data_IF_515855078364
#
_entry.id   IF_515855078364
#
_cell.length_a   1.000
_cell.length_b   1.000
_cell.length_c   1.000
_cell.angle_alpha   90.00
_cell.angle_beta   90.00
_cell.angle_gamma   90.00
#
_symmetry.space_group_name_H-M   'P 1'
#
loop_
_entity.id
_entity.type
_entity.pdbx_description
1 polymer ?
#
# COMPACT_ATOMS: atom_id res chain seq x y z
N UNK A 1 -8.31 11.69 11.54
CA UNK A 1 -7.12 10.71 10.61
C UNK A 1 -6.35 11.40 9.70
N UNK A 2 -4.97 11.90 10.18
CA UNK A 2 -4.33 11.96 11.35
C UNK A 2 -3.45 13.35 11.28
N UNK A 3 -3.54 13.96 12.34
CA UNK A 3 -2.80 15.10 13.06
C UNK A 3 -1.33 15.00 12.29
N UNK A 4 -0.29 14.27 12.62
CA UNK A 4 0.73 14.07 12.88
C UNK A 4 1.21 13.81 11.17
N UNK A 5 0.10 12.62 10.68
CA UNK A 5 0.28 12.52 9.04
C UNK A 5 0.29 13.74 8.55
N UNK A 6 -0.60 14.78 8.26
CA UNK A 6 -0.80 16.16 7.63
C UNK A 6 0.49 16.75 8.16
N UNK A 7 1.03 17.03 9.42
CA UNK A 7 2.52 18.09 9.24
C UNK A 7 3.66 16.97 8.67
N UNK A 8 3.53 15.79 8.70
CA UNK A 8 4.97 15.15 8.04
C UNK A 8 4.37 15.01 6.51
N UNK A 9 3.21 15.25 5.76
CA UNK A 9 2.95 14.82 4.27
C UNK A 9 3.42 16.70 3.87
N UNK A 10 3.04 18.02 4.85
CA UNK A 10 3.56 19.12 4.69
C UNK A 10 5.03 19.30 4.88
N UNK A 11 5.79 18.67 5.79
CA UNK A 11 7.27 18.64 5.05
C UNK A 11 8.10 18.01 4.70
N UNK A 12 7.87 16.79 4.29
CA UNK A 12 8.15 15.85 3.62
C UNK A 12 7.63 15.50 2.20
N UNK A 13 6.61 16.41 1.89
CA UNK A 13 5.75 16.29 0.29
C UNK A 13 5.22 14.35 0.30
N UNK A 14 4.20 15.16 -0.45
CA UNK A 14 3.38 14.10 -0.79
C UNK A 14 3.66 12.60 -1.65
N UNK A 15 4.62 13.36 -2.63
CA UNK A 15 4.91 12.06 -3.61
C UNK A 15 6.37 11.22 -2.64
N UNK A 16 6.73 11.83 -1.91
CA UNK A 16 8.14 11.20 -1.14
C UNK A 16 7.95 9.90 -0.22
N UNK A 17 6.80 10.53 0.44
CA UNK A 17 5.81 9.63 1.79
C UNK A 17 5.15 8.85 0.89
N UNK A 18 4.66 8.95 0.12
CA UNK A 18 3.56 7.66 -0.62
C UNK A 18 4.98 6.83 -1.36
N UNK A 19 5.70 6.75 -1.66
CA UNK A 19 7.24 6.26 -2.41
C UNK A 19 7.92 5.34 -0.97
N UNK A 20 8.30 5.96 0.26
CA UNK A 20 8.58 5.31 1.17
C UNK A 20 7.59 4.10 1.88
N UNK A 21 5.75 5.01 1.71
CA UNK A 21 5.45 3.87 2.35
C UNK A 21 4.94 2.71 2.00
N UNK A 22 5.16 2.70 0.31
CA UNK A 22 4.89 1.59 -0.38
C UNK A 22 5.89 0.64 -0.80
N UNK A 23 6.93 0.87 -0.08
CA UNK A 23 8.54 0.66 0.00
C UNK A 23 8.64 -0.32 1.44
N UNK A 24 8.00 0.45 2.61
CA UNK A 24 7.66 -0.06 3.89
C UNK A 24 6.80 -1.45 3.70
N UNK A 25 5.72 -1.18 2.98
CA UNK A 25 4.82 -2.66 2.45
C UNK A 25 5.39 -3.20 1.62
N UNK A 26 5.96 -2.81 0.32
CA UNK A 26 7.02 -4.37 -0.10
C UNK A 26 7.76 -5.20 0.72
N UNK A 27 8.61 -4.61 1.53
CA UNK A 27 9.85 -5.31 2.45
C UNK A 27 8.56 -5.49 4.03
N UNK A 28 7.71 -5.60 4.20
CA UNK A 28 6.78 -5.42 5.36
C UNK A 28 6.26 -7.17 4.89
N UNK A 29 5.62 -7.18 3.35
CA UNK A 29 5.06 -8.44 2.56
C UNK A 29 5.75 -9.39 2.23
N UNK A 30 7.02 -8.48 1.22
CA UNK A 30 7.94 -9.76 1.43
C UNK A 30 8.79 -10.48 2.44
N UNK A 31 9.02 -9.79 3.23
CA UNK A 31 9.90 -10.57 4.52
C UNK A 31 9.34 -11.94 5.13
N UNK A 32 7.81 -11.14 5.32
CA UNK A 32 6.58 -12.33 6.12
C UNK A 32 7.40 -14.29 6.08
N UNK A 33 7.40 -14.65 4.65
CA UNK A 33 7.55 -15.65 4.40
C UNK A 33 9.18 -15.97 4.58
N UNK A 34 10.10 -15.29 5.50
CA UNK A 34 11.41 -15.11 5.86
C UNK A 34 11.63 -15.61 7.39
N UNK A 35 10.51 -15.39 8.15
CA UNK A 35 10.69 -15.23 9.53
C UNK A 35 9.32 -16.91 10.18
N UNK A 36 10.02 -17.50 10.70
CA UNK A 36 9.06 -18.92 11.05
C UNK A 36 8.97 -19.00 12.73
N UNK A 37 9.16 -17.53 13.43
CA UNK A 37 9.50 -17.46 15.04
C UNK A 37 8.28 -16.20 14.66
N UNK A 38 7.33 -16.43 15.91
CA UNK A 38 6.06 -15.35 15.71
C UNK A 38 6.36 -14.22 16.32
N UNK A 39 7.28 -14.62 17.17
CA UNK A 39 8.01 -13.01 17.59
C UNK A 39 9.21 -13.29 17.86
N UNK A 40 9.90 -12.19 17.26
CA UNK A 40 9.38 -11.12 17.47
C UNK A 40 9.13 -10.56 15.93
N UNK A 41 9.43 -11.17 14.88
CA UNK A 41 9.74 -10.60 13.81
C UNK A 41 8.35 -9.99 13.58
N UNK A 42 7.24 -11.16 13.61
CA UNK A 42 5.67 -10.78 13.08
C UNK A 42 5.21 -9.19 13.14
N UNK A 43 5.64 -8.68 14.52
CA UNK A 43 5.03 -7.71 15.45
C UNK A 43 5.95 -6.82 14.91
N UNK A 44 7.33 -6.47 14.52
CA UNK A 44 7.65 -5.86 13.79
C UNK A 44 7.35 -5.55 11.95
N UNK A 45 7.35 -6.80 11.55
CA UNK A 45 6.35 -6.34 10.06
C UNK A 45 5.62 -5.73 9.96
N UNK A 46 3.99 -6.25 10.97
CA UNK A 46 2.99 -5.55 11.34
C UNK A 46 3.07 -4.35 11.03
N UNK A 47 3.94 -3.88 12.39
CA UNK A 47 4.01 -2.44 12.36
C UNK A 47 4.62 -2.09 11.12
N UNK A 48 5.72 -2.19 10.39
CA UNK A 48 6.08 -1.64 9.22
C UNK A 48 5.14 -1.19 8.16
N UNK A 49 4.04 -2.70 8.30
CA UNK A 49 3.25 -2.70 7.02
C UNK A 49 1.98 -1.69 7.26
N UNK A 50 1.54 -1.81 8.50
CA UNK A 50 0.19 -1.03 9.40
C UNK A 50 0.82 0.90 9.27
N UNK A 51 2.48 1.15 9.10
CA UNK A 51 2.67 2.21 8.78
C UNK A 51 3.02 2.65 7.61
N UNK A 52 3.32 1.79 6.47
CA UNK A 52 3.24 1.75 4.90
C UNK A 52 1.97 1.83 4.40
N UNK A 53 0.93 1.64 5.01
CA UNK A 53 -0.62 1.49 4.52
C UNK A 53 -1.13 3.08 5.16
N UNK A 54 -1.06 2.81 6.21
CA UNK A 54 -1.29 4.04 6.79
C UNK A 54 -0.90 5.58 6.42
N UNK A 55 0.26 5.67 5.74
CA UNK A 55 1.22 6.70 5.10
C UNK A 55 0.16 6.33 3.45
N UNK A 56 0.29 5.69 2.72
CA UNK A 56 -0.12 5.67 1.39
C UNK A 56 -1.72 5.69 1.51
N UNK A 57 -2.53 5.29 1.98
CA UNK A 57 -4.17 5.75 1.76
C UNK A 57 -4.22 6.81 2.87
N UNK A 58 -3.63 7.83 3.15
CA UNK A 58 -4.40 8.94 3.20
C UNK A 58 -3.55 10.23 2.74
N UNK A 59 -2.32 10.20 2.10
CA UNK A 59 -1.81 11.05 1.12
C UNK A 59 -3.12 11.74 0.03
N UNK A 60 -3.24 13.17 0.32
CA UNK A 60 -3.96 13.31 -0.76
C UNK A 60 -3.26 14.05 -1.66
N UNK A 61 -3.46 12.84 -2.99
CA UNK A 61 -3.03 13.45 -4.26
C UNK A 61 -3.48 14.08 -5.42
N UNK A 62 -4.90 12.93 -5.41
CA UNK A 62 -5.79 13.77 -6.60
C UNK A 62 -5.76 15.25 -6.87
N UNK A 63 -6.13 16.43 -5.40
CA UNK A 63 -6.21 17.65 -5.68
C UNK A 63 -5.05 18.26 -6.81
N UNK A 64 -3.91 17.50 -6.58
CA UNK A 64 -2.87 17.88 -6.73
C UNK A 64 -2.64 18.00 -8.22
N UNK A 65 -3.44 17.10 -9.09
CA UNK A 65 -3.29 16.59 -10.37
C UNK A 65 -4.69 17.12 -11.18
N UNK A 66 -5.79 17.06 -10.74
CA UNK A 66 -7.34 17.29 -10.96
C UNK A 66 -7.92 19.08 -10.84
N UNK A 67 -8.32 19.85 -11.79
CA UNK A 67 -9.21 20.80 -11.73
C UNK A 67 -10.12 20.84 -10.32
N UNK A 68 -10.44 21.65 -9.76
CA UNK A 68 -11.56 21.88 -8.51
C UNK A 68 -12.53 21.27 -9.14
N UNK A 69 -12.74 21.62 -10.39
CA UNK A 69 -14.57 21.51 -10.60
C UNK A 69 -14.48 19.95 -11.04
N UNK A 70 -13.68 18.78 -10.92
CA UNK A 70 -13.70 17.22 -11.28
C UNK A 70 -13.06 16.47 -10.27
N UNK A 71 -12.84 17.47 -8.91
CA UNK A 71 -12.43 16.66 -7.75
C UNK A 71 -13.45 15.29 -7.19
N UNK A 72 -14.85 16.12 -7.15
CA UNK A 72 -15.36 14.76 -7.08
C UNK A 72 -15.68 14.06 -8.04
N UNK A 73 -15.26 13.95 -9.65
CA UNK A 73 -15.70 12.80 -10.51
C UNK A 73 -14.28 11.89 -9.99
N UNK A 74 -13.08 12.65 -10.22
CA UNK A 74 -11.37 11.87 -9.52
C UNK A 74 -11.75 11.12 -8.24
N UNK A 75 -12.35 11.56 -7.33
CA UNK A 75 -12.77 10.44 -6.18
C UNK A 75 -13.66 9.41 -6.61
N UNK A 76 -14.44 9.59 -7.27
CA UNK A 76 -15.63 8.81 -7.54
C UNK A 76 -15.21 7.46 -8.42
N UNK A 77 -13.79 7.63 -9.58
CA UNK A 77 -13.10 6.70 -10.18
C UNK A 77 -12.17 6.45 -9.12
N UNK A 78 -11.58 7.03 -8.16
CA UNK A 78 -10.20 6.25 -7.45
C UNK A 78 -11.50 5.51 -6.58
N UNK A 79 -12.54 5.84 -5.85
CA UNK A 79 -12.93 4.43 -5.25
C UNK A 79 -13.68 3.76 -6.19
N UNK A 80 -14.24 3.47 -7.15
CA UNK A 80 -15.02 2.60 -8.00
C UNK A 80 -13.57 1.20 -8.33
N UNK A 81 -12.09 2.08 -8.14
CA UNK A 81 -10.64 1.59 -9.03
C UNK A 81 -10.80 0.76 -7.25
N UNK A 82 -10.97 0.99 -5.95
CA UNK A 82 -10.42 0.20 -4.64
C UNK A 82 -11.52 -0.89 -4.74
N UNK A 83 -12.64 -0.46 -5.16
CA UNK A 83 -13.91 -1.46 -5.04
C UNK A 83 -13.85 -3.05 -5.87
N UNK A 84 -13.06 -2.75 -7.09
CA UNK A 84 -12.37 -3.59 -8.42
C UNK A 84 -11.18 -4.24 -7.24
N UNK A 85 -10.51 -3.74 -7.34
CA UNK A 85 -9.40 -3.67 -6.23
C UNK A 85 -9.91 -4.85 -4.85
N UNK A 86 -10.59 -4.62 -4.62
CA UNK A 86 -10.82 -5.47 -3.22
C UNK A 86 -11.84 -6.81 -3.19
N UNK A 87 -12.75 -6.47 -4.63
CA UNK A 87 -13.13 -7.91 -5.15
C UNK A 87 -12.41 -9.12 -5.72
N UNK A 88 -11.14 -8.67 -6.35
CA UNK A 88 -9.91 -9.51 -7.24
C UNK A 88 -9.19 -9.74 -6.02
N UNK A 89 -8.95 -8.56 -5.08
CA UNK A 89 -8.12 -9.11 -4.27
C UNK A 89 -8.86 -10.29 -2.96
N UNK A 90 -10.02 -10.18 -2.50
CA UNK A 90 -10.51 -11.67 -1.78
C UNK A 90 -10.41 -13.06 -2.64
N UNK A 91 -10.99 -12.72 -4.44
CA UNK A 91 -11.35 -13.62 -4.89
C UNK A 91 -10.07 -14.62 -5.37
N UNK A 92 -9.08 -13.72 -5.94
CA UNK A 92 -8.22 -14.04 -6.56
C UNK A 92 -7.10 -14.21 -5.41
N UNK A 93 -6.81 -13.74 -4.50
CA UNK A 93 -5.68 -14.10 -3.19
C UNK A 93 -6.62 -15.71 -2.60
N UNK A 94 -7.81 -15.65 -2.37
CA UNK A 94 -8.53 -16.89 -2.00
C UNK A 94 -8.09 -18.23 -2.55
N UNK A 95 -8.33 -17.80 -3.71
CA UNK A 95 -8.08 -19.22 -4.89
C UNK A 95 -6.78 -19.09 -5.37
N UNK A 96 -5.96 -18.74 -5.07
CA UNK A 96 -4.17 -18.57 -4.97
C UNK A 96 -3.91 -19.35 -3.79
N UNK A 97 -4.46 -18.76 -2.61
CA UNK A 97 -4.00 -19.70 -1.50
C UNK A 97 -4.33 -20.76 -1.14
N UNK A 98 -5.02 -21.76 -2.39
CA UNK A 98 -5.27 -23.30 -2.24
C UNK A 98 -4.32 -23.94 -3.15
N UNK A 99 -3.95 -22.97 -4.06
CA UNK A 99 -2.97 -23.55 -5.32
C UNK A 99 -1.86 -23.24 -5.32
N UNK A 100 -1.09 -22.56 -4.47
CA UNK A 100 0.24 -21.74 -4.41
C UNK A 100 0.89 -21.85 -3.32
N UNK A 101 1.74 -22.19 -2.60
CA UNK A 101 2.71 -21.91 -0.87
C UNK A 101 2.34 -20.67 -0.65
N UNK A 102 1.85 -20.61 0.36
CA UNK A 102 1.40 -18.91 1.35
C UNK A 102 2.67 -17.70 0.88
N UNK A 103 3.82 -18.51 1.16
CA UNK A 103 5.21 -17.46 0.50
C UNK A 103 5.21 -16.81 -0.67
N UNK A 104 4.83 -17.84 -1.73
CA UNK A 104 5.16 -17.38 -2.98
C UNK A 104 3.56 -16.17 -3.48
N UNK A 105 2.72 -16.37 -2.02
CA UNK A 105 1.64 -15.17 -2.52
C UNK A 105 2.11 -13.84 -1.69
N UNK A 106 3.10 -14.14 -0.36
CA UNK A 106 3.60 -12.95 0.21
C UNK A 106 4.64 -12.19 -0.78
N UNK A 107 5.35 -12.75 -1.48
CA UNK A 107 6.34 -12.43 -2.23
C UNK A 107 5.83 -11.79 -3.15
N UNK A 108 4.76 -12.01 -4.13
CA UNK A 108 4.48 -11.08 -5.29
C UNK A 108 3.30 -10.12 -4.72
N UNK A 109 2.87 -10.28 -3.80
CA UNK A 109 2.25 -8.72 -3.34
C UNK A 109 3.21 -8.01 -2.87
N UNK A 110 4.16 -8.25 -2.59
CA UNK A 110 5.72 -7.78 -2.13
C UNK A 110 5.88 -6.80 -3.65
N UNK A 111 6.27 -7.33 -4.15
CA UNK A 111 6.62 -7.74 -5.40
C UNK A 111 5.83 -6.24 -6.51
N UNK A 112 4.41 -6.57 -6.13
CA UNK A 112 3.78 -5.52 -6.75
C UNK A 112 3.88 -4.18 -6.49
N UNK A 113 4.04 -4.48 -4.96
CA UNK A 113 3.81 -2.77 -4.06
C UNK A 113 5.49 -2.25 -4.36
N UNK A 114 6.17 -3.19 -4.29
CA UNK A 114 7.71 -2.58 -4.82
C UNK A 114 7.75 -2.18 -6.43
N UNK A 115 7.05 -2.90 -7.68
CA UNK A 115 6.69 -2.33 -8.93
C UNK A 115 6.20 -0.76 -8.82
N UNK A 116 5.21 -0.75 -8.15
CA UNK A 116 4.37 0.74 -7.99
C UNK A 116 4.94 1.63 -7.53
N UNK A 117 5.49 1.15 -6.53
CA UNK A 117 6.73 2.03 -5.91
C UNK A 117 7.51 3.23 -7.01
N UNK A 118 8.43 1.87 -7.65
CA UNK A 118 9.41 2.58 -8.74
C UNK A 118 8.33 2.74 -9.93
N UNK A 119 7.19 2.52 -10.03
CA UNK A 119 6.86 3.61 -11.40
C UNK A 119 6.33 4.73 -11.00
N UNK A 120 6.00 5.23 -9.78
CA UNK A 120 6.05 6.24 -8.97
C UNK A 120 7.37 7.31 -9.18
N UNK A 121 8.36 7.00 -8.94
CA UNK A 121 9.44 7.89 -9.74
C UNK A 121 9.56 8.17 -11.49
N UNK A 122 8.81 7.39 -12.27
CA UNK A 122 9.18 7.98 -13.33
C UNK A 122 8.10 8.82 -13.84
#
# INVERSE_FOLDING_TARGET
QSFFLGVIVDTLGRKEILIIGLFMLAGGLGFIPLFTSLYPWYLILRILIGLGISWTSNVPIVPDYVKPSSLGVAGSYGTLFVFLGRIVSQTVIYQLATLLPIGLIFYSLGGVMAASAIFMFW
#
